data_IF_738634818491
#
_entry.id   IF_738634818491
#
_cell.length_a   1.000
_cell.length_b   1.000
_cell.length_c   1.000
_cell.angle_alpha   90.00
_cell.angle_beta   90.00
_cell.angle_gamma   90.00
#
_symmetry.space_group_name_H-M   'P 1'
#
loop_
_entity.id
_entity.type
_entity.pdbx_description
1 polymer ?
#
# COMPACT_ATOMS: atom_id res chain seq x y z
N UNK A 1 11.74 22.01 13.88
CA UNK A 1 12.04 20.46 13.78
C UNK A 1 11.62 20.87 12.15
N UNK A 2 12.73 20.82 11.31
CA UNK A 2 13.21 20.28 10.00
C UNK A 2 12.19 18.80 9.66
N UNK A 3 11.53 18.59 9.07
CA UNK A 3 10.79 17.48 8.09
C UNK A 3 11.89 16.90 6.90
N UNK A 4 12.01 15.44 7.33
CA UNK A 4 12.90 15.13 6.35
C UNK A 4 12.24 15.48 4.83
N UNK A 5 13.15 16.01 4.10
CA UNK A 5 12.35 16.06 3.08
C UNK A 5 12.07 14.95 1.97
N UNK A 6 11.31 14.30 1.24
CA UNK A 6 10.91 13.16 0.51
C UNK A 6 10.37 13.50 -1.07
N UNK A 7 10.84 12.94 -1.21
CA UNK A 7 11.01 12.63 -3.09
C UNK A 7 10.51 11.68 -3.54
N UNK A 8 9.35 11.27 -4.41
CA UNK A 8 9.37 9.96 -5.25
C UNK A 8 9.31 10.35 -6.84
N UNK A 9 9.81 9.76 -7.36
CA UNK A 9 10.20 9.57 -8.98
C UNK A 9 9.39 8.06 -9.98
N UNK A 10 9.29 7.94 -10.69
CA UNK A 10 8.22 7.15 -11.51
C UNK A 10 8.61 6.96 -12.67
N UNK A 11 9.50 5.68 -13.29
CA UNK A 11 9.37 5.53 -14.35
C UNK A 11 8.26 4.24 -15.14
N UNK A 12 8.18 4.75 -16.49
CA UNK A 12 7.08 4.51 -17.26
C UNK A 12 7.51 3.55 -18.32
N UNK A 13 6.83 2.63 -18.72
CA UNK A 13 6.44 1.93 -20.19
C UNK A 13 4.74 1.94 -20.33
N UNK A 14 4.65 2.93 -21.31
CA UNK A 14 3.37 3.46 -21.61
C UNK A 14 2.38 3.90 -20.35
N UNK A 15 1.19 3.27 -20.12
CA UNK A 15 0.89 3.67 -18.78
C UNK A 15 1.01 2.51 -17.44
N UNK A 16 2.14 2.00 -17.73
CA UNK A 16 2.20 1.35 -16.61
C UNK A 16 3.60 1.65 -15.66
N UNK A 17 3.67 1.85 -14.66
CA UNK A 17 4.78 2.45 -13.46
C UNK A 17 5.75 1.29 -13.29
N UNK A 18 6.79 1.32 -13.92
CA UNK A 18 7.85 0.25 -13.92
C UNK A 18 9.00 0.26 -12.94
N UNK A 19 9.32 1.47 -12.44
CA UNK A 19 9.68 1.36 -11.05
C UNK A 19 9.55 2.92 -11.00
N UNK A 20 9.91 2.81 -9.15
CA UNK A 20 9.78 3.50 -8.19
C UNK A 20 11.13 3.82 -7.39
N UNK A 21 11.42 4.97 -7.06
CA UNK A 21 12.90 5.67 -6.34
C UNK A 21 12.21 6.85 -5.54
N UNK A 22 12.17 6.49 -4.06
CA UNK A 22 12.07 7.10 -3.29
C UNK A 22 13.49 7.69 -2.64
N UNK A 23 13.03 8.68 -2.11
CA UNK A 23 14.22 9.73 -1.45
C UNK A 23 14.04 10.16 -0.40
N UNK A 24 15.10 10.11 0.66
CA UNK A 24 14.87 10.55 1.96
C UNK A 24 16.03 12.13 2.34
N UNK A 25 16.00 13.17 2.34
CA UNK A 25 17.18 13.99 2.13
C UNK A 25 17.85 14.22 1.27
N UNK A 26 17.53 14.03 -0.10
CA UNK A 26 18.16 13.76 -0.88
C UNK A 26 18.86 12.70 -1.33
N UNK A 27 19.12 11.39 -0.72
CA UNK A 27 19.84 10.50 -0.80
C UNK A 27 18.66 9.43 -1.38
N UNK A 28 19.04 8.64 -2.11
CA UNK A 28 17.77 7.44 -2.74
C UNK A 28 17.74 6.46 -1.58
N UNK A 29 15.96 6.09 -0.98
CA UNK A 29 16.37 5.35 0.37
C UNK A 29 15.38 4.09 0.48
N UNK A 30 14.85 3.96 -1.06
CA UNK A 30 14.04 2.87 -1.50
C UNK A 30 14.19 2.91 -3.09
N UNK A 31 14.32 1.90 -3.99
CA UNK A 31 14.21 0.81 -5.35
C UNK A 31 13.33 -0.15 -5.07
N UNK A 32 11.70 0.52 -6.02
CA UNK A 32 10.99 -0.83 -6.27
C UNK A 32 10.75 -0.76 -7.63
N UNK A 33 10.93 -2.14 -8.31
CA UNK A 33 10.49 -2.67 -9.57
C UNK A 33 9.58 -3.13 -9.60
N UNK A 34 8.31 -3.24 -10.79
CA UNK A 34 7.35 -3.55 -10.93
C UNK A 34 7.09 -4.35 -12.33
N UNK A 35 7.03 -5.68 -12.24
CA UNK A 35 7.20 -6.49 -13.81
C UNK A 35 5.62 -6.88 -14.17
N UNK A 36 4.83 -7.18 -15.35
CA UNK A 36 3.63 -7.16 -15.54
C UNK A 36 3.87 -7.99 -16.51
N UNK A 37 2.29 -8.78 -16.38
CA UNK A 37 2.14 -9.91 -17.68
C UNK A 37 0.51 -9.65 -18.26
N UNK A 38 0.55 -9.56 -19.43
CA UNK A 38 -0.68 -9.04 -19.61
C UNK A 38 -1.39 -7.38 -19.00
N UNK A 39 -0.65 -6.71 -19.06
CA UNK A 39 -0.99 -5.59 -18.07
C UNK A 39 -1.53 -5.78 -16.37
N UNK A 40 -1.01 -6.96 -16.30
CA UNK A 40 -1.68 -7.23 -14.82
C UNK A 40 -0.43 -7.20 -13.90
N UNK A 41 -0.02 -6.31 -12.41
CA UNK A 41 0.94 -6.61 -11.91
C UNK A 41 1.37 -8.46 -11.12
N UNK A 42 2.44 -8.61 -11.71
CA UNK A 42 2.97 -9.82 -11.40
C UNK A 42 4.10 -9.63 -10.58
N UNK A 43 4.61 -8.95 -10.21
CA UNK A 43 5.64 -9.24 -9.13
C UNK A 43 6.24 -7.80 -9.07
N UNK A 44 6.58 -7.56 -7.50
CA UNK A 44 7.00 -6.52 -7.21
C UNK A 44 8.53 -6.73 -6.12
N UNK A 45 9.38 -6.14 -6.75
CA UNK A 45 11.08 -6.29 -6.34
C UNK A 45 11.48 -5.18 -5.72
N UNK A 46 11.42 -4.94 -4.17
CA UNK A 46 11.49 -4.09 -3.66
C UNK A 46 13.23 -4.06 -2.87
N UNK A 47 14.12 -3.19 -2.77
CA UNK A 47 14.78 -2.65 -2.31
C UNK A 47 15.43 -1.50 -1.41
N UNK A 48 15.26 -2.07 -0.33
CA UNK A 48 15.64 -0.60 0.91
C UNK A 48 16.63 -0.58 1.03
N UNK A 49 18.05 0.64 0.93
CA UNK A 49 18.75 1.08 0.44
C UNK A 49 19.78 -0.01 2.25
N UNK A 50 19.12 0.70 3.02
CA UNK A 50 20.04 0.51 4.23
C UNK A 50 19.55 -1.01 4.68
N UNK A 51 18.89 -1.62 4.67
CA UNK A 51 18.22 -2.64 5.13
C UNK A 51 19.52 -4.14 4.09
N UNK A 52 19.46 -4.98 5.15
CA UNK A 52 20.68 -6.24 4.58
C UNK A 52 19.48 -6.85 3.85
N UNK A 53 18.51 -6.66 3.92
CA UNK A 53 17.74 -7.90 2.88
C UNK A 53 17.08 -6.88 1.70
N UNK A 54 16.81 -7.69 0.38
CA UNK A 54 15.80 -7.29 -0.60
C UNK A 54 14.22 -7.90 -0.68
N UNK A 55 13.56 -7.96 -1.10
CA UNK A 55 11.86 -7.96 -1.24
C UNK A 55 11.51 -8.70 -2.29
N UNK A 56 11.11 -9.88 -2.78
CA UNK A 56 10.29 -10.12 -3.90
C UNK A 56 8.60 -10.58 -3.31
N UNK A 57 7.82 -10.04 -4.07
CA UNK A 57 6.75 -10.08 -3.96
C UNK A 57 5.82 -10.71 -4.76
N UNK A 58 5.25 -12.17 -5.38
CA UNK A 58 4.92 -12.67 -6.25
C UNK A 58 3.24 -12.71 -6.52
N UNK A 59 2.52 -12.33 -7.35
CA UNK A 59 0.81 -12.02 -7.49
C UNK A 59 0.72 -13.09 -8.11
N UNK A 60 -1.02 -13.52 -7.50
CA UNK A 60 -1.36 -14.62 -8.11
C UNK A 60 -2.95 -14.23 -8.30
N UNK A 61 -3.38 -14.15 -9.63
CA UNK A 61 -4.86 -13.68 -9.73
C UNK A 61 -5.88 -15.24 -9.55
N UNK A 62 -6.31 -15.63 -8.32
CA UNK A 62 -7.46 -16.40 -8.06
C UNK A 62 -8.69 -15.97 -9.11
N UNK A 63 -9.59 -17.75 -9.29
CA UNK A 63 -10.75 -17.79 -10.28
C UNK A 63 -12.07 -16.77 -9.66
N UNK A 64 -11.49 -16.77 -7.55
CA UNK A 64 -13.17 -15.96 -6.91
C UNK A 64 -12.44 -14.69 -7.14
N UNK A 65 -12.07 -13.77 -8.01
CA UNK A 65 -11.57 -12.38 -7.78
C UNK A 65 -10.80 -12.07 -6.95
N UNK A 66 -9.93 -12.79 -6.20
CA UNK A 66 -9.34 -12.12 -5.05
C UNK A 66 -7.94 -12.52 -5.75
N UNK A 67 -6.93 -11.14 -5.28
CA UNK A 67 -5.33 -11.38 -5.39
C UNK A 67 -4.88 -12.50 -3.96
N UNK A 68 -3.52 -13.02 -4.25
CA UNK A 68 -2.89 -13.63 -3.61
C UNK A 68 -1.61 -13.24 -4.08
N UNK A 69 -0.34 -12.75 -2.74
CA UNK A 69 0.79 -11.91 -2.41
C UNK A 69 1.70 -12.62 -1.95
N UNK A 70 2.80 -13.48 -2.43
CA UNK A 70 3.87 -14.49 -1.56
C UNK A 70 4.87 -13.49 -1.77
N UNK A 71 5.41 -13.11 -0.34
CA UNK A 71 6.54 -12.18 -0.08
C UNK A 71 7.73 -12.97 0.29
N UNK A 72 9.09 -12.83 -0.31
CA UNK A 72 10.33 -13.68 0.10
C UNK A 72 11.16 -12.85 0.15
N UNK A 73 11.57 -12.51 1.47
CA UNK A 73 13.01 -11.57 1.81
C UNK A 73 14.49 -11.82 1.32
N UNK A 74 15.69 -12.02 0.71
CA UNK A 74 16.26 -12.17 0.06
C UNK A 74 17.81 -10.96 1.23
N UNK A 75 18.50 -12.06 1.58
CA UNK A 75 19.81 -11.59 2.38
C UNK A 75 20.60 -10.77 1.33
N UNK A 76 21.47 -9.49 1.26
CA UNK A 76 22.17 -9.61 0.34
C UNK A 76 23.58 -9.91 -0.02
N UNK A 77 23.97 -10.11 1.77
CA UNK A 77 25.12 -11.12 1.44
C UNK A 77 25.38 -12.75 1.16
N UNK A 78 24.54 -12.88 1.80
CA UNK A 78 24.67 -14.70 1.66
C UNK A 78 23.72 -14.81 0.32
N UNK A 79 22.86 -14.76 -0.46
CA UNK A 79 21.83 -14.42 -1.01
C UNK A 79 20.86 -15.58 -0.61
N UNK A 80 20.93 -15.74 0.27
CA UNK A 80 19.54 -16.72 1.03
C UNK A 80 18.28 -16.12 1.08
N UNK A 81 17.40 -16.73 0.36
CA UNK A 81 16.30 -16.55 0.38
C UNK A 81 15.22 -17.33 1.54
N UNK A 82 14.20 -16.32 2.00
CA UNK A 82 13.68 -16.76 3.62
C UNK A 82 12.06 -16.08 3.09
N UNK A 83 10.91 -17.21 3.11
CA UNK A 83 9.84 -16.95 3.16
C UNK A 83 9.56 -15.71 4.32
N UNK A 84 8.87 -14.95 3.91
CA UNK A 84 8.33 -13.91 4.88
C UNK A 84 6.68 -14.11 5.53
N UNK A 85 5.89 -13.53 4.58
CA UNK A 85 4.67 -13.54 5.03
C UNK A 85 3.46 -13.63 3.05
N UNK A 86 2.28 -14.06 3.73
CA UNK A 86 1.51 -14.11 2.07
C UNK A 86 0.47 -13.51 3.14
N UNK A 87 -0.32 -12.88 1.83
CA UNK A 87 -1.65 -11.81 1.73
C UNK A 87 -2.87 -11.94 0.87
N UNK A 88 -3.93 -12.28 0.91
CA UNK A 88 -4.85 -12.33 0.05
C UNK A 88 -5.72 -11.33 0.53
N UNK A 89 -5.98 -9.93 -0.89
CA UNK A 89 -6.92 -8.82 -0.80
C UNK A 89 -8.03 -9.42 -2.15
N UNK A 90 -9.07 -8.82 -1.37
CA UNK A 90 -10.48 -8.66 -2.12
C UNK A 90 -10.63 -6.90 -2.70
N UNK A 91 -11.05 -7.14 -3.95
CA UNK A 91 -11.60 -5.74 -4.62
C UNK A 91 -13.22 -5.73 -4.80
N UNK A 92 -13.28 -4.43 -4.88
CA UNK A 92 -14.74 -4.01 -5.33
C UNK A 92 -14.36 -2.27 -5.93
N UNK A 93 -14.92 -2.09 -7.10
CA UNK A 93 -15.07 -1.01 -7.84
C UNK A 93 -13.78 -0.28 -7.44
N UNK A 94 -12.64 -1.15 -8.04
CA UNK A 94 -11.28 -0.80 -7.94
C UNK A 94 -10.43 -0.10 -6.22
N UNK A 95 -10.97 -0.74 -5.42
CA UNK A 95 -10.85 -0.37 -4.08
C UNK A 95 -10.52 -1.55 -3.59
N UNK A 96 -9.45 -2.12 -2.61
CA UNK A 96 -9.14 -3.07 -1.83
C UNK A 96 -10.19 -3.06 -0.36
N UNK A 97 -10.89 -4.00 -0.37
CA UNK A 97 -12.52 -3.89 0.64
C UNK A 97 -11.61 -4.77 1.77
N UNK A 98 -10.78 -5.77 1.63
CA UNK A 98 -10.60 -6.89 3.05
C UNK A 98 -9.28 -7.38 2.58
N UNK A 99 -8.04 -7.31 2.93
CA UNK A 99 -6.82 -7.98 3.19
C UNK A 99 -6.71 -8.62 4.06
N UNK A 100 -6.28 -10.43 4.23
CA UNK A 100 -5.87 -11.31 5.26
C UNK A 100 -4.71 -11.69 4.44
N UNK A 101 -3.84 -11.76 6.07
CA UNK A 101 -2.43 -11.46 6.27
C UNK A 101 -2.38 -12.91 6.75
N UNK A 102 -1.38 -14.02 6.07
CA UNK A 102 -0.79 -14.88 7.04
C UNK A 102 0.43 -14.87 7.71
N UNK A 103 1.12 -15.23 8.81
CA UNK A 103 2.43 -14.52 8.97
C UNK A 103 2.65 -15.53 10.48
N UNK A 104 3.25 -16.89 10.18
CA UNK A 104 3.13 -18.00 10.55
C UNK A 104 2.28 -18.27 11.67
N UNK A 105 2.36 -17.86 12.71
CA UNK A 105 0.91 -18.21 13.36
C UNK A 105 0.00 -16.97 13.54
N UNK A 106 0.63 -16.03 13.38
CA UNK A 106 0.24 -14.96 13.34
C UNK A 106 -0.94 -14.63 11.60
N UNK A 107 -2.15 -14.39 12.07
CA UNK A 107 -3.03 -13.96 11.35
C UNK A 107 -3.70 -12.82 11.46
N UNK A 108 -4.12 -11.71 10.74
CA UNK A 108 -4.49 -10.01 10.92
C UNK A 108 -5.82 -10.30 9.37
N UNK A 109 -7.00 -9.66 9.69
CA UNK A 109 -8.14 -9.71 8.75
C UNK A 109 -8.06 -8.38 8.83
N UNK A 110 -8.45 -7.35 7.49
CA UNK A 110 -8.12 -5.86 7.31
C UNK A 110 -9.46 -5.20 6.72
N UNK A 111 -10.49 -4.91 7.17
CA UNK A 111 -11.79 -4.36 6.24
C UNK A 111 -11.42 -2.96 5.95
N UNK A 112 -11.86 -2.48 5.11
CA UNK A 112 -11.80 -1.34 4.69
C UNK A 112 -12.64 -0.95 3.94
N UNK A 113 -12.84 0.72 4.54
CA UNK A 113 -14.57 1.51 3.77
C UNK A 113 -14.39 2.86 2.97
N UNK A 114 -14.71 2.88 2.21
CA UNK A 114 -14.32 4.48 1.56
C UNK A 114 -15.30 4.92 1.13
N UNK A 115 -14.92 6.69 0.86
CA UNK A 115 -15.79 7.16 0.01
C UNK A 115 -16.20 7.07 -1.57
N UNK A 116 -16.74 7.99 -1.93
CA UNK A 116 -17.08 8.32 -3.64
C UNK A 116 -16.17 8.90 -4.03
N UNK A 117 -15.41 9.53 -3.50
CA UNK A 117 -14.43 11.02 -4.17
C UNK A 117 -12.99 10.55 -4.44
N UNK A 118 -12.47 11.68 -4.83
CA UNK A 118 -11.28 10.92 -5.62
C UNK A 118 -9.97 10.79 -4.70
N UNK A 119 -9.11 9.11 -4.99
CA UNK A 119 -8.06 9.59 -3.92
C UNK A 119 -6.96 10.71 -4.32
N UNK A 120 -5.95 10.95 -3.18
CA UNK A 120 -5.02 12.03 -3.57
C UNK A 120 -4.27 11.78 -4.79
N UNK A 121 -4.08 10.20 -5.05
CA UNK A 121 -3.04 10.03 -6.34
C UNK A 121 -3.59 9.42 -7.69
N UNK A 122 -5.00 10.09 -7.82
CA UNK A 122 -5.57 9.43 -8.78
C UNK A 122 -5.69 9.81 -10.19
N UNK A 123 -5.02 10.89 -10.47
CA UNK A 123 -4.71 11.41 -11.19
C UNK A 123 -3.03 11.20 -11.57
N UNK A 124 -2.26 10.02 -11.13
CA UNK A 124 -0.82 9.35 -11.13
C UNK A 124 -1.64 8.45 -12.09
N UNK A 125 -0.77 8.76 -13.47
CA UNK A 125 -0.71 7.63 -14.85
C UNK A 125 -0.45 6.31 -14.25
N UNK A 126 -1.37 5.16 -14.05
CA UNK A 126 -0.62 3.55 -13.59
C UNK A 126 -1.00 3.55 -12.63
N UNK A 127 -1.03 4.28 -11.57
CA UNK A 127 -0.66 4.77 -10.25
C UNK A 127 -1.79 3.28 -9.50
N UNK A 128 -2.86 3.66 -10.02
CA UNK A 128 -3.96 2.40 -9.74
C UNK A 128 -3.89 1.07 -10.35
N UNK A 129 -2.85 0.67 -11.06
CA UNK A 129 -2.61 -0.53 -11.26
C UNK A 129 -0.89 -1.21 -10.22
N UNK A 130 -1.05 -0.45 -8.95
CA UNK A 130 0.30 -0.99 -7.93
C UNK A 130 -0.02 -1.41 -6.62
N UNK A 131 -1.88 -1.36 -7.25
CA UNK A 131 -2.32 -2.35 -5.91
C UNK A 131 -2.21 -2.24 -4.25
N UNK A 132 -1.78 -0.85 -4.03
CA UNK A 132 -1.23 -0.16 -2.96
C UNK A 132 -2.53 0.12 -1.94
N UNK A 133 -3.50 -0.91 -0.65
CA UNK A 133 -4.54 -0.25 -0.21
C UNK A 133 -4.49 1.28 0.52
N UNK A 134 -3.66 1.72 0.68
CA UNK A 134 -3.51 3.71 0.91
C UNK A 134 -3.42 4.43 -0.34
N UNK A 135 -2.19 3.87 -1.19
CA UNK A 135 -2.54 4.98 -1.94
C UNK A 135 -3.09 5.03 -3.41
N UNK A 136 -3.25 3.56 -3.83
CA UNK A 136 -3.93 3.28 -5.58
C UNK A 136 -4.96 2.81 -5.45
N UNK A 137 -6.01 2.80 -4.73
CA UNK A 137 -7.48 2.71 -4.52
C UNK A 137 -7.94 3.73 -5.13
N UNK A 138 -9.19 3.57 -5.94
CA UNK A 138 -9.69 4.46 -6.51
C UNK A 138 -10.51 6.01 -5.74
N UNK A 139 -11.19 5.60 -4.53
CA UNK A 139 -11.58 6.61 -3.15
C UNK A 139 -10.60 6.46 -2.30
N UNK A 140 -11.37 7.45 -1.50
CA UNK A 140 -10.34 7.56 0.00
C UNK A 140 -10.76 6.79 1.31
N UNK A 141 -10.06 6.05 1.62
CA UNK A 141 -10.09 5.44 2.86
C UNK A 141 -10.80 6.31 3.91
N UNK A 142 -12.09 6.01 4.22
CA UNK A 142 -12.63 6.31 5.56
C UNK A 142 -12.50 5.56 7.13
N UNK A 143 -11.83 4.59 6.48
CA UNK A 143 -12.10 3.45 8.31
C UNK A 143 -11.42 2.43 7.35
N UNK A 144 -10.46 1.88 8.23
CA UNK A 144 -10.03 0.87 8.70
C UNK A 144 -10.43 0.00 10.06
N UNK A 145 -10.51 -1.37 9.45
CA UNK A 145 -10.76 -2.38 11.11
C UNK A 145 -9.92 -3.33 10.62
N UNK A 146 -9.25 -3.58 11.97
CA UNK A 146 -8.16 -5.14 11.93
C UNK A 146 -8.29 -5.53 12.89
N UNK A 147 -9.12 -6.89 12.51
CA UNK A 147 -8.91 -8.12 13.89
C UNK A 147 -7.52 -8.97 13.64
N UNK A 148 -6.54 -9.16 14.73
CA UNK A 148 -5.55 -9.80 14.61
C UNK A 148 -5.83 -11.10 15.57
N UNK A 149 -5.71 -12.51 15.15
CA UNK A 149 -6.05 -14.03 15.60
C UNK A 149 -4.50 -14.23 15.97
N UNK A 150 -4.42 -14.58 17.29
CA UNK A 150 -3.75 -15.10 17.85
C UNK A 150 -4.53 -16.30 19.16
N UNK A 151 -3.19 -16.06 20.20
CA UNK A 151 -4.17 -16.72 21.39
C UNK A 151 -5.26 -15.81 21.83
N UNK A 152 -5.28 -14.59 21.65
CA UNK A 152 -6.47 -13.29 22.24
C UNK A 152 -6.87 -12.74 20.89
N UNK A 153 -7.78 -12.62 20.69
CA UNK A 153 -8.66 -11.96 19.21
C UNK A 153 -8.83 -10.45 19.59
N UNK A 154 -7.96 -9.44 18.94
CA UNK A 154 -8.22 -8.24 19.21
C UNK A 154 -8.76 -7.58 18.22
N UNK A 155 -9.33 -6.33 18.49
CA UNK A 155 -10.13 -5.72 17.53
C UNK A 155 -9.89 -4.57 17.26
N UNK A 156 -9.07 -3.79 16.41
CA UNK A 156 -8.68 -2.07 16.37
C UNK A 156 -9.04 -1.60 15.27
N UNK A 157 -9.93 0.09 15.49
CA UNK A 157 -10.54 0.51 14.20
C UNK A 157 -9.37 1.94 14.16
N UNK A 158 -9.15 2.26 12.86
CA UNK A 158 -8.77 3.85 12.62
C UNK A 158 -10.12 4.62 11.34
N UNK A 159 -10.35 6.10 11.97
CA UNK A 159 -11.03 6.41 10.33
C UNK A 159 -10.24 7.68 10.41
N UNK A 160 -10.71 8.18 8.84
CA UNK A 160 -10.17 9.31 8.37
C UNK A 160 -11.24 10.06 7.83
N UNK A 161 -11.06 11.40 8.32
CA UNK A 161 -12.13 12.84 7.63
C UNK A 161 -11.30 13.26 6.49
N UNK A 162 -12.04 13.75 5.40
CA UNK A 162 -11.44 14.61 4.62
C UNK A 162 -12.50 16.07 4.54
N UNK A 163 -11.34 16.68 3.76
CA UNK A 163 -12.23 17.93 3.11
C UNK A 163 -11.63 17.79 1.72
N UNK A 164 -12.25 18.19 1.09
CA UNK A 164 -11.77 18.28 -0.54
C UNK A 164 -12.34 19.45 -1.64
N UNK A 165 -11.79 19.49 -2.49
CA UNK A 165 -11.54 20.61 -3.57
C UNK A 165 -13.17 20.86 -4.47
N UNK A 166 -13.38 21.46 -5.19
CA UNK A 166 -14.64 21.20 -6.03
C UNK A 166 -14.33 20.09 -6.94
N UNK A 167 -13.62 19.83 -7.69
CA UNK A 167 -13.15 18.56 -7.79
C UNK A 167 -13.19 16.94 -7.58
N UNK A 168 -13.23 17.07 -6.38
CA UNK A 168 -13.98 16.08 -5.35
C UNK A 168 -11.96 15.30 -4.85
N UNK A 169 -11.15 15.95 -4.87
CA UNK A 169 -9.71 15.72 -4.65
C UNK A 169 -9.69 16.52 -3.10
N UNK A 170 -8.95 15.66 -1.96
CA UNK A 170 -8.84 15.82 -1.07
C UNK A 170 -7.67 17.06 -0.76
N UNK A 171 -8.07 17.90 -0.06
CA UNK A 171 -7.45 18.99 0.31
C UNK A 171 -6.97 18.70 1.70
N UNK A 172 -7.68 18.31 2.65
CA UNK A 172 -7.23 17.88 3.67
C UNK A 172 -7.51 16.45 4.42
N UNK A 173 -6.84 15.72 5.23
CA UNK A 173 -7.03 14.31 6.16
C UNK A 173 -6.59 14.72 7.39
N UNK A 174 -7.56 14.17 8.61
CA UNK A 174 -7.84 13.92 9.59
C UNK A 174 -7.52 12.49 10.03
N UNK A 175 -6.85 11.75 10.68
CA UNK A 175 -6.73 10.48 10.90
C UNK A 175 -6.87 10.59 12.43
N UNK A 176 -7.94 9.52 12.71
CA UNK A 176 -8.23 9.22 14.11
C UNK A 176 -7.90 7.64 14.51
N UNK A 177 -7.59 7.71 16.22
CA UNK A 177 -7.58 6.19 16.38
C UNK A 177 -8.83 5.62 16.78
N UNK A 178 -9.16 4.73 17.60
CA UNK A 178 -10.14 3.81 17.61
C UNK A 178 -11.12 4.65 19.25
N UNK A 179 -10.06 5.92 19.75
CA UNK A 179 -11.06 6.73 20.46
C UNK A 179 -11.14 7.84 20.61
N UNK A 180 -11.33 7.68 18.89
CA UNK A 180 -11.59 9.09 18.28
C UNK A 180 -10.37 10.29 18.68
N UNK A 181 -9.28 9.91 18.86
CA UNK A 181 -8.22 10.79 19.23
C UNK A 181 -7.39 11.16 17.79
N UNK A 182 -7.47 12.43 17.84
CA UNK A 182 -6.73 12.57 16.37
C UNK A 182 -5.03 12.23 15.91
N UNK A 183 -4.59 11.66 15.30
CA UNK A 183 -3.19 11.35 15.33
C UNK A 183 -2.24 11.95 14.22
N UNK A 184 -3.43 12.79 13.21
CA UNK A 184 -2.48 12.88 12.05
C UNK A 184 -3.13 14.12 11.29
N UNK A 185 -2.47 14.52 10.71
CA UNK A 185 -3.17 15.71 9.36
C UNK A 185 -2.32 16.06 8.45
N UNK A 186 -2.80 15.81 7.61
CA UNK A 186 -2.42 15.80 6.43
C UNK A 186 -2.97 17.20 5.21
N UNK A 187 -1.98 17.60 4.73
CA UNK A 187 -2.58 18.52 3.44
C UNK A 187 -1.85 18.27 2.54
N UNK A 188 -2.73 18.50 1.62
CA UNK A 188 -2.58 18.02 0.26
C UNK A 188 -2.31 19.37 -0.72
N UNK A 189 -1.65 19.36 -1.65
CA UNK A 189 -1.61 20.67 -2.52
C UNK A 189 -1.15 19.99 -4.09
N UNK A 190 -1.95 20.87 -5.19
CA UNK A 190 -1.99 19.84 -6.31
C UNK A 190 -1.27 21.09 -7.42
#
# INVERSE_FOLDING_TARGET
MTYPYKKTVFTYTGDLVTKIISYSNNATSQITDYTYDNGKLKIIDLNEIDSPSTNKTVLTYNTDGTITYIRTAKNKQTGIETPEHSKKETFLNGNIVKKEITAGTHNSIYTYEYDTKNNATKNILGFNKLLDAEMSNANNLVKETTVQIGSTQTTRTTTNQYLYNAQDYPIAQKKYDETNVLKRTTIFEY
#
